data_IF_297802804313
#
_entry.id   IF_297802804313
#
_cell.length_a   1.000
_cell.length_b   1.000
_cell.length_c   1.000
_cell.angle_alpha   90.00
_cell.angle_beta   90.00
_cell.angle_gamma   90.00
#
_symmetry.space_group_name_H-M   'P 1'
#
loop_
_entity.id
_entity.type
_entity.pdbx_description
1 polymer ?
#
# COMPACT_ATOMS: atom_id res chain seq x y z
N UNK A 1 21.74 11.80 9.67
CA UNK A 1 21.10 13.41 9.78
C UNK A 1 20.29 13.80 9.07
N UNK A 2 20.48 13.50 7.49
CA UNK A 2 19.86 13.90 6.28
C UNK A 2 18.15 12.87 6.51
N UNK A 3 18.29 11.98 6.99
CA UNK A 3 16.88 10.97 6.95
C UNK A 3 16.22 11.47 7.73
N UNK A 4 16.45 12.06 9.01
CA UNK A 4 15.52 12.80 10.36
C UNK A 4 14.80 13.93 9.58
N UNK A 5 15.68 14.48 9.21
CA UNK A 5 14.77 16.34 8.87
C UNK A 5 13.99 15.27 7.87
N UNK A 6 13.98 14.53 7.11
CA UNK A 6 13.13 14.20 5.76
C UNK A 6 12.11 13.63 6.09
N UNK A 7 12.07 12.47 7.07
CA UNK A 7 10.85 12.54 8.30
C UNK A 7 9.90 13.18 8.52
N UNK A 8 10.74 14.56 9.27
CA UNK A 8 10.03 15.74 9.54
C UNK A 8 9.31 16.00 8.87
N UNK A 9 9.61 16.25 7.41
CA UNK A 9 8.86 17.07 6.33
C UNK A 9 8.08 15.95 5.97
N UNK A 10 8.05 15.00 5.57
CA UNK A 10 6.52 14.08 5.38
C UNK A 10 5.93 13.85 6.63
N UNK A 11 6.37 13.91 8.15
CA UNK A 11 5.24 14.69 9.13
C UNK A 11 4.82 15.81 9.34
N UNK A 12 5.67 16.68 8.77
CA UNK A 12 4.55 18.32 8.69
C UNK A 12 3.36 18.19 7.43
N UNK A 13 3.64 17.10 6.53
CA UNK A 13 2.69 17.36 5.63
C UNK A 13 1.34 16.24 6.27
N UNK A 14 1.81 15.57 7.32
CA UNK A 14 0.66 14.61 7.73
C UNK A 14 0.43 14.87 9.04
N UNK A 15 1.45 16.02 9.71
CA UNK A 15 0.52 16.51 11.23
C UNK A 15 -0.40 17.58 11.09
N UNK A 16 -0.72 18.32 9.69
CA UNK A 16 -2.12 18.84 10.04
C UNK A 16 -3.39 17.91 10.27
N UNK A 17 -2.97 16.48 10.35
CA UNK A 17 -4.18 15.26 11.08
C UNK A 17 -3.27 15.20 12.64
N UNK A 18 -3.01 15.80 13.24
CA UNK A 18 -2.62 15.54 14.69
C UNK A 18 -2.73 14.13 15.17
N UNK A 19 -1.25 13.19 15.69
CA UNK A 19 -0.85 12.74 16.51
C UNK A 19 0.40 12.36 16.42
N UNK A 20 0.95 12.32 18.24
CA UNK A 20 2.12 11.88 18.16
C UNK A 20 3.01 10.12 17.89
N UNK A 21 4.08 10.08 17.42
CA UNK A 21 4.47 8.45 17.24
C UNK A 21 5.92 8.33 17.49
N UNK A 22 6.37 7.38 18.26
CA UNK A 22 7.64 6.89 18.73
C UNK A 22 8.58 5.84 17.61
N UNK A 23 9.73 5.83 17.52
CA UNK A 23 10.58 4.84 16.93
C UNK A 23 10.16 3.17 16.20
N UNK A 24 8.79 2.45 17.24
CA UNK A 24 8.14 1.43 16.43
C UNK A 24 7.44 1.62 14.76
N UNK A 25 7.18 3.14 14.45
CA UNK A 25 6.23 3.34 13.54
C UNK A 25 7.78 2.66 12.32
N UNK A 26 8.87 3.04 12.17
CA UNK A 26 10.06 2.64 10.98
C UNK A 26 9.79 0.94 11.23
N UNK A 27 9.59 0.21 12.15
CA UNK A 27 9.87 -1.43 11.75
C UNK A 27 8.48 -1.86 11.44
N UNK A 28 7.46 -1.17 11.52
CA UNK A 28 6.21 -1.10 10.60
C UNK A 28 6.11 -0.60 9.05
N UNK A 29 6.73 0.62 9.05
CA UNK A 29 7.02 0.88 7.46
C UNK A 29 8.10 -0.08 6.94
N UNK A 30 9.11 -0.67 7.73
CA UNK A 30 9.69 -2.05 6.68
C UNK A 30 9.61 -3.24 6.49
N UNK A 31 8.19 -4.09 7.42
CA UNK A 31 7.41 -4.89 6.90
C UNK A 31 6.54 -4.56 6.28
N UNK A 32 5.84 -2.86 5.47
CA UNK A 32 5.19 -2.21 4.96
C UNK A 32 5.80 -1.92 3.64
N UNK A 33 7.38 -2.01 3.51
CA UNK A 33 8.44 -2.17 2.83
C UNK A 33 8.21 -3.21 1.74
N UNK A 34 8.07 -4.13 2.40
CA UNK A 34 8.29 -5.82 2.29
C UNK A 34 7.15 -6.40 1.39
N UNK A 35 5.68 -5.56 1.86
CA UNK A 35 4.53 -5.63 1.21
C UNK A 35 4.73 -4.72 -0.19
N UNK A 36 5.33 -3.29 -0.34
CA UNK A 36 5.26 -2.54 -1.17
C UNK A 36 6.80 -3.02 -1.80
N UNK A 37 7.09 -4.44 -2.74
CA UNK A 37 7.91 -4.86 -3.17
C UNK A 37 6.96 -3.95 -4.60
N UNK A 38 7.73 -2.99 -5.51
CA UNK A 38 6.93 -2.32 -6.52
C UNK A 38 7.15 -3.80 -7.71
N UNK A 39 5.92 -4.57 -8.19
CA UNK A 39 5.91 -5.76 -8.80
C UNK A 39 6.94 -4.80 -10.10
N UNK A 40 8.35 -5.86 -10.26
CA UNK A 40 9.12 -5.08 -11.04
C UNK A 40 8.78 -5.92 -12.99
N UNK A 41 7.29 -6.82 -13.08
CA UNK A 41 6.97 -6.96 -14.35
C UNK A 41 5.95 -5.78 -14.84
N UNK A 42 5.70 -5.25 -13.94
CA UNK A 42 5.04 -4.01 -14.41
C UNK A 42 5.06 -2.54 -14.07
N UNK A 43 5.71 -2.35 -13.16
CA UNK A 43 6.45 -1.50 -12.91
C UNK A 43 8.07 -1.51 -12.17
N UNK A 44 8.96 0.21 -12.92
CA UNK A 44 10.30 0.18 -12.38
C UNK A 44 10.71 1.19 -10.93
N UNK A 45 11.40 0.04 -10.26
CA UNK A 45 11.38 0.78 -8.94
C UNK A 45 12.76 1.92 -8.89
N UNK A 46 11.92 3.02 -8.27
CA UNK A 46 13.05 4.26 -8.15
C UNK A 46 13.34 4.12 -6.65
N UNK A 47 14.80 5.00 -6.75
CA UNK A 47 15.19 4.79 -5.26
C UNK A 47 15.56 2.98 -5.19
N UNK A 48 16.50 3.24 -3.96
CA UNK A 48 16.69 2.21 -3.22
C UNK A 48 15.87 1.82 -2.49
N UNK A 49 15.70 0.35 -2.19
CA UNK A 49 14.43 -0.77 -1.58
C UNK A 49 14.20 0.04 -0.10
N UNK A 50 14.54 0.44 0.76
CA UNK A 50 14.46 1.04 1.58
C UNK A 50 14.27 3.26 1.56
N UNK A 51 14.63 3.20 0.74
CA UNK A 51 14.48 4.81 0.25
C UNK A 51 13.17 5.52 0.49
N UNK A 52 12.61 6.96 0.53
CA UNK A 52 11.67 7.40 0.76
C UNK A 52 10.76 7.17 -0.88
N UNK A 53 11.93 7.68 -2.17
CA UNK A 53 11.25 7.82 -3.53
C UNK A 53 10.87 6.14 -3.65
N UNK A 54 11.40 5.07 -3.29
CA UNK A 54 10.98 3.78 -3.23
C UNK A 54 9.42 3.72 -2.74
N UNK A 55 8.90 3.86 -1.36
CA UNK A 55 7.73 4.16 -0.43
C UNK A 55 6.88 5.18 -1.44
N UNK A 56 7.55 6.24 -2.15
CA UNK A 56 6.35 7.17 -2.20
C UNK A 56 5.91 6.56 -4.29
N UNK A 57 6.88 6.30 -4.34
CA UNK A 57 6.37 5.53 -6.01
C UNK A 57 5.11 4.16 -5.49
N UNK A 58 5.78 3.16 -4.32
CA UNK A 58 4.52 2.27 -4.34
C UNK A 58 3.47 2.76 -3.88
N UNK A 59 3.32 4.08 -2.83
CA UNK A 59 2.32 4.44 -2.34
C UNK A 59 1.46 5.16 -3.32
N UNK A 60 2.08 5.83 -4.69
CA UNK A 60 1.68 6.93 -6.10
C UNK A 60 0.74 5.14 -6.99
N UNK A 61 1.42 4.63 -6.76
CA UNK A 61 0.90 3.12 -7.92
C UNK A 61 -0.07 2.31 -6.84
N UNK A 62 -0.53 2.10 -5.57
CA UNK A 62 -1.54 2.06 -5.02
C UNK A 62 -2.72 2.41 -5.03
N UNK A 63 -2.27 4.14 -4.60
CA UNK A 63 -3.62 4.71 -5.06
C UNK A 63 -4.81 4.86 -6.36
N UNK A 64 -3.22 5.08 -7.71
CA UNK A 64 -3.75 4.94 -9.20
C UNK A 64 -4.69 3.47 -9.35
N UNK A 65 -4.09 2.53 -8.39
CA UNK A 65 -4.61 1.20 -8.48
C UNK A 65 -6.24 1.14 -7.91
N UNK A 66 -6.67 1.88 -6.81
CA UNK A 66 -7.74 2.08 -6.21
C UNK A 66 -8.77 2.79 -6.79
N UNK A 67 -7.93 4.20 -7.55
CA UNK A 67 -8.88 4.80 -8.47
C UNK A 67 -9.33 3.94 -9.95
N UNK A 68 -8.37 3.69 -10.49
CA UNK A 68 -9.02 2.59 -11.08
C UNK A 68 -10.03 1.80 -10.87
N UNK A 69 -9.77 0.65 -10.21
CA UNK A 69 -10.86 -0.50 -8.96
C UNK A 69 -12.33 0.49 -9.05
N UNK A 70 -11.86 1.26 -8.86
CA UNK A 70 -13.23 2.95 -7.99
C UNK A 70 -13.86 2.33 -9.63
N UNK A 71 -13.10 3.25 -10.63
CA UNK A 71 -13.68 3.62 -11.87
C UNK A 71 -14.50 1.99 -12.40
N UNK A 72 -13.48 0.83 -12.38
CA UNK A 72 -13.98 -0.26 -13.02
C UNK A 72 -15.53 -0.82 -12.17
N UNK A 73 -15.31 -0.43 -10.71
CA UNK A 73 -16.86 -1.18 -10.16
C UNK A 73 -17.69 -0.10 -9.43
N UNK A 74 -18.24 0.71 -10.40
CA UNK A 74 -18.94 1.86 -9.21
C UNK A 74 -19.49 1.82 -8.53
N UNK A 75 -20.16 0.38 -8.61
CA UNK A 75 -20.97 -0.26 -7.25
C UNK A 75 -20.26 -0.62 -6.10
N UNK A 76 -19.42 -0.73 -5.84
CA UNK A 76 -18.29 -1.70 -4.93
C UNK A 76 -18.59 -0.30 -3.51
N UNK A 77 -18.21 -0.81 -2.39
CA UNK A 77 -17.84 0.00 -1.14
C UNK A 77 -16.56 0.96 -1.48
N UNK A 78 -16.17 1.88 -0.57
CA UNK A 78 -14.79 2.48 -0.27
C UNK A 78 -13.93 0.68 -0.22
N UNK A 79 -14.37 0.36 0.77
CA UNK A 79 -13.66 -0.70 1.48
C UNK A 79 -13.25 -2.08 0.76
N UNK A 80 -14.32 -2.30 0.00
CA UNK A 80 -14.27 -3.48 -1.45
C UNK A 80 -13.11 -2.40 -2.67
N UNK A 81 -13.18 -1.56 -2.74
CA UNK A 81 -12.60 -0.62 -3.42
C UNK A 81 -10.64 -0.71 -3.40
N UNK A 82 -10.67 -0.63 -2.04
CA UNK A 82 -9.71 -0.58 -0.82
C UNK A 82 -9.01 -2.04 -1.24
N UNK A 83 -9.36 -2.96 -0.94
CA UNK A 83 -8.94 -4.13 -1.55
C UNK A 83 -8.76 -4.95 -3.03
N UNK A 84 -9.44 -4.21 -3.50
CA UNK A 84 -9.62 -4.52 -4.66
C UNK A 84 -8.62 -3.43 -5.56
N UNK A 85 -8.02 -2.51 -4.99
CA UNK A 85 -6.60 -1.94 -5.45
C UNK A 85 -5.20 -2.54 -4.84
N UNK A 86 -5.34 -3.05 -3.72
CA UNK A 86 -4.34 -3.92 -3.34
C UNK A 86 -4.30 -5.05 -3.88
N UNK A 87 -5.36 -5.75 -4.11
CA UNK A 87 -5.15 -7.26 -4.97
C UNK A 87 -4.51 -6.63 -6.72
N UNK A 88 -5.15 -5.38 -7.06
CA UNK A 88 -4.91 -4.57 -8.32
C UNK A 88 -3.20 -4.54 -8.33
N UNK A 89 -2.93 -3.87 -7.29
CA UNK A 89 -0.84 -3.54 -6.86
C UNK A 89 -0.25 -4.90 -7.47
N UNK A 90 -0.64 -6.07 -6.62
CA UNK A 90 0.24 -7.53 -7.23
C UNK A 90 0.11 -7.69 -8.72
N UNK A 91 -1.43 -7.74 -9.15
CA UNK A 91 -1.54 -8.76 -10.22
C UNK A 91 -2.45 -7.80 -11.67
N UNK A 92 -1.98 -6.30 -11.65
CA UNK A 92 -2.93 -5.62 -12.51
C UNK A 92 -4.50 -5.48 -12.31
N UNK A 93 -5.26 -4.19 -12.88
CA UNK A 93 -6.80 -4.33 -12.29
C UNK A 93 -7.61 -4.75 -13.71
N UNK A 94 -6.81 -5.70 -14.54
CA UNK A 94 -7.27 -6.65 -15.03
C UNK A 94 -7.56 -8.04 -14.90
N UNK A 95 -6.85 -8.27 -13.78
CA UNK A 95 -7.11 -9.31 -13.00
C UNK A 95 -8.21 -9.52 -11.92
N UNK A 96 -8.50 -8.37 -11.83
CA UNK A 96 -9.55 -8.19 -10.53
C UNK A 96 -10.67 -7.98 -11.28
N UNK A 97 -11.94 -8.83 -10.92
CA UNK A 97 -12.99 -9.45 -12.20
C UNK A 97 -14.23 -9.70 -10.94
N UNK A 98 -14.30 -10.06 -10.38
CA UNK A 98 -15.19 -10.32 -8.66
C UNK A 98 -14.82 -9.48 -7.38
N UNK A 99 -15.64 -9.88 -6.41
CA UNK A 99 -15.06 -9.39 -5.23
C UNK A 99 -14.09 -10.37 -4.48
N UNK A 100 -15.26 -11.39 -4.71
CA UNK A 100 -14.93 -13.16 -4.31
C UNK A 100 -13.92 -13.14 -4.57
N UNK A 101 -13.39 -13.35 -5.69
CA UNK A 101 -12.16 -13.74 -6.50
C UNK A 101 -11.34 -12.93 -6.66
N UNK A 102 -10.84 -11.86 -6.54
CA UNK A 102 -10.16 -10.96 -6.94
C UNK A 102 -8.62 -10.97 -6.78
N UNK A 103 -8.01 -12.03 -5.86
CA UNK A 103 -6.75 -12.74 -5.56
C UNK A 103 -6.77 -13.90 -6.43
N UNK A 104 -7.70 -14.37 -7.56
CA UNK A 104 -7.21 -15.53 -8.06
C UNK A 104 -6.44 -14.83 -8.98
N UNK A 105 -5.05 -15.43 -8.79
CA UNK A 105 -4.09 -15.21 -9.94
C UNK A 105 -3.39 -14.22 -9.12
N UNK A 106 -3.42 -13.53 -8.06
CA UNK A 106 -2.01 -13.14 -7.35
C UNK A 106 -1.15 -13.61 -6.96
N UNK A 107 -0.02 -13.36 -6.18
CA UNK A 107 0.89 -14.24 -5.54
C UNK A 107 0.03 -14.91 -4.81
N UNK A 108 0.82 -16.06 -4.43
CA UNK A 108 -0.04 -16.93 -3.35
C UNK A 108 -1.77 -16.99 -3.68
N UNK A 109 -2.09 -16.75 -4.74
CA UNK A 109 -3.66 -16.72 -4.40
C UNK A 109 -4.56 -15.72 -3.38
N UNK A 110 -3.94 -14.46 -2.65
CA UNK A 110 -4.50 -14.52 -1.18
C UNK A 110 -4.05 -13.18 -1.19
N UNK A 111 -3.35 -12.44 -1.80
CA UNK A 111 -2.57 -11.31 -1.53
C UNK A 111 -3.43 -10.13 -1.34
N UNK A 112 -4.45 -10.12 -1.30
CA UNK A 112 -5.17 -8.65 -0.74
C UNK A 112 -5.96 -9.41 0.99
N UNK A 113 -6.19 -10.42 1.06
CA UNK A 113 -6.34 -11.05 2.05
C UNK A 113 -5.60 -10.89 2.99
N UNK A 114 -4.41 -11.23 3.04
CA UNK A 114 -3.00 -11.56 3.53
C UNK A 114 -2.79 -10.01 3.86
N UNK A 115 -2.57 -9.01 3.27
CA UNK A 115 -1.95 -7.73 3.15
C UNK A 115 -3.40 -6.76 3.96
N UNK A 116 -4.85 -7.33 4.36
CA UNK A 116 -5.35 -6.76 4.84
C UNK A 116 -5.91 -7.06 6.40
N UNK A 117 -4.88 -8.56 6.68
CA UNK A 117 -5.18 -9.02 7.74
C UNK A 117 -4.27 -8.39 8.83
N UNK A 118 -2.87 -8.37 8.07
CA UNK A 118 -1.83 -7.44 8.67
C UNK A 118 -2.10 -5.90 8.81
N UNK A 119 -2.55 -5.67 7.89
CA UNK A 119 -3.00 -4.15 8.14
C UNK A 119 -3.93 -3.88 9.47
N UNK A 120 -4.72 -4.75 9.88
CA UNK A 120 -5.81 -4.81 10.58
C UNK A 120 -5.02 -5.45 11.96
N UNK A 121 -3.80 -6.06 11.92
CA UNK A 121 -2.84 -6.54 13.16
C UNK A 121 -2.16 -5.55 13.45
N UNK A 122 -1.34 -4.85 12.17
CA UNK A 122 -0.69 -3.12 12.78
C UNK A 122 -1.54 -2.18 13.00
N UNK A 123 -3.04 -2.16 13.17
CA UNK A 123 -3.54 -0.92 13.77
C UNK A 123 -4.23 -1.49 14.96
N UNK A 124 -4.21 -2.82 15.17
CA UNK A 124 -4.29 -3.24 16.31
C UNK A 124 -3.48 -2.85 17.38
N UNK A 125 -1.83 -2.52 17.27
CA UNK A 125 -0.77 -2.27 17.84
C UNK A 125 -0.60 -0.69 17.75
N UNK A 126 -1.42 0.18 17.20
CA UNK A 126 -1.10 1.58 17.47
C UNK A 126 -0.87 2.09 16.10
N UNK A 127 -0.66 1.40 14.98
CA UNK A 127 0.07 2.05 13.41
C UNK A 127 -1.65 2.30 12.48
#
# INVERSE_FOLDING_TARGET
MLLYQVIISIFILISIFSLTFTLSLMDCLYDLIFLITVDKRYHTPEGAWDSEQHVTQGTKILIDSIKEIKAKFPQWTQEQCFKGGISAYNAGVKNVRTYERMDVGTTGGDYSNDVVARAQWYKSKGY
#
